data_IF_234785557912
#
_entry.id   IF_234785557912
#
_cell.length_a   1.000
_cell.length_b   1.000
_cell.length_c   1.000
_cell.angle_alpha   90.00
_cell.angle_beta   90.00
_cell.angle_gamma   90.00
#
_symmetry.space_group_name_H-M   'P 1'
#
loop_
_entity.id
_entity.type
_entity.pdbx_description
1 polymer ?
#
# COMPACT_ATOMS: atom_id res chain seq x y z
N UNK A 1 18.20 12.22 -10.65
CA UNK A 1 17.23 13.13 -10.25
C UNK A 1 17.46 14.44 -10.75
N UNK A 2 16.95 15.25 -11.78
CA UNK A 2 16.92 16.34 -12.33
C UNK A 2 16.97 17.75 -11.57
N UNK A 3 17.79 18.78 -11.55
CA UNK A 3 17.41 19.83 -10.54
C UNK A 3 17.01 20.88 -11.29
N UNK A 4 16.14 22.16 -11.36
CA UNK A 4 15.76 22.73 -12.25
C UNK A 4 16.78 24.22 -11.87
N UNK A 5 17.64 24.37 -12.66
CA UNK A 5 18.52 25.79 -12.63
C UNK A 5 17.48 27.16 -13.36
N UNK A 6 18.08 28.07 -13.11
CA UNK A 6 18.13 29.63 -13.21
C UNK A 6 17.41 29.20 -14.68
N UNK A 7 16.25 29.93 -15.27
CA UNK A 7 15.57 30.13 -16.30
C UNK A 7 15.11 28.49 -16.95
N UNK A 8 14.92 27.92 -15.74
CA UNK A 8 13.71 26.37 -16.19
C UNK A 8 14.76 25.52 -16.44
N UNK A 9 15.59 25.32 -17.03
CA UNK A 9 16.72 23.92 -17.54
C UNK A 9 16.76 23.05 -16.63
N UNK A 10 16.80 21.58 -17.28
CA UNK A 10 16.86 20.36 -16.15
C UNK A 10 18.06 19.91 -16.39
N UNK A 11 19.17 20.22 -15.37
CA UNK A 11 20.75 19.21 -15.40
C UNK A 11 20.21 18.47 -14.49
N UNK A 12 20.83 16.93 -14.95
CA UNK A 12 21.02 15.47 -14.09
C UNK A 12 21.93 16.17 -12.95
N UNK A 13 21.87 15.64 -11.94
CA UNK A 13 22.35 15.85 -10.69
C UNK A 13 23.18 14.61 -10.68
N UNK A 14 24.23 14.07 -10.16
CA UNK A 14 24.97 12.86 -9.89
C UNK A 14 24.51 12.43 -8.62
N UNK A 15 23.29 11.41 -8.95
CA UNK A 15 23.06 10.73 -7.73
C UNK A 15 23.79 9.87 -6.65
N UNK A 16 24.11 9.61 -5.54
CA UNK A 16 24.04 8.86 -4.24
C UNK A 16 23.71 7.55 -5.24
N UNK A 17 24.71 5.93 -4.97
CA UNK A 17 23.76 4.85 -4.71
C UNK A 17 22.51 4.83 -3.64
N UNK A 18 21.50 3.86 -4.27
CA UNK A 18 20.41 3.61 -3.94
C UNK A 18 20.13 3.66 -1.92
N UNK A 19 19.44 4.33 -0.99
CA UNK A 19 19.93 3.66 0.41
C UNK A 19 18.55 3.53 0.80
N UNK A 20 17.81 2.51 0.08
CA UNK A 20 16.62 1.76 0.54
C UNK A 20 16.43 0.89 0.98
N UNK A 21 15.99 0.09 2.20
CA UNK A 21 16.35 -0.78 2.11
C UNK A 21 14.25 -1.40 2.82
N UNK A 22 14.25 -2.84 1.73
CA UNK A 22 13.23 -3.54 2.77
C UNK A 22 13.08 -4.67 3.28
N UNK A 23 12.64 -4.93 4.49
CA UNK A 23 13.47 -6.41 5.26
C UNK A 23 12.55 -6.77 5.92
N UNK A 24 12.76 -7.64 6.91
CA UNK A 24 11.74 -8.44 7.66
C UNK A 24 12.05 -8.22 9.23
N UNK A 25 11.22 -8.51 10.16
CA UNK A 25 11.43 -8.01 11.60
C UNK A 25 12.16 -9.30 12.19
N UNK A 26 12.86 -9.58 12.94
CA UNK A 26 13.71 -10.61 13.98
C UNK A 26 12.42 -11.07 15.21
N UNK A 27 11.46 -11.99 15.01
CA UNK A 27 10.59 -12.18 16.24
C UNK A 27 9.48 -11.89 15.73
N UNK A 28 8.90 -10.88 14.23
CA UNK A 28 8.06 -10.53 13.70
C UNK A 28 7.29 -11.01 12.50
N UNK A 29 7.07 -12.68 12.37
CA UNK A 29 6.93 -13.12 11.36
C UNK A 29 5.67 -12.26 10.56
N UNK A 30 4.82 -11.00 11.29
CA UNK A 30 3.75 -10.67 10.64
C UNK A 30 4.55 -9.10 10.01
N UNK A 31 5.83 -8.48 10.35
CA UNK A 31 6.02 -7.50 10.05
C UNK A 31 7.21 -7.35 9.05
N UNK A 32 6.92 -5.90 8.25
CA UNK A 32 8.02 -5.54 7.55
C UNK A 32 8.81 -4.39 7.53
N UNK A 33 9.65 -4.29 7.44
CA UNK A 33 10.46 -2.99 7.89
C UNK A 33 10.97 -2.25 6.44
N UNK A 34 10.47 -0.76 6.50
CA UNK A 34 11.36 -0.15 5.34
C UNK A 34 12.17 0.89 5.79
N UNK A 35 13.39 1.37 5.47
CA UNK A 35 13.90 2.28 5.37
C UNK A 35 14.85 3.05 4.80
N UNK A 36 15.56 3.92 5.01
CA UNK A 36 16.56 4.43 4.39
C UNK A 36 17.89 4.87 5.12
N UNK A 37 19.07 5.08 4.98
CA UNK A 37 19.91 5.59 5.79
C UNK A 37 20.12 6.62 5.13
N UNK A 38 20.09 7.90 5.24
CA UNK A 38 19.82 9.52 4.83
C UNK A 38 21.21 10.24 4.41
N UNK A 39 21.31 11.25 4.03
CA UNK A 39 22.34 12.13 3.56
C UNK A 39 22.97 12.25 4.78
N UNK A 40 23.16 12.48 5.81
CA UNK A 40 23.64 12.82 6.94
C UNK A 40 23.95 11.53 7.39
N UNK A 41 23.53 10.24 7.16
CA UNK A 41 24.33 8.99 7.71
C UNK A 41 23.13 8.42 8.61
N UNK A 42 21.79 8.94 8.79
CA UNK A 42 21.09 8.57 10.04
C UNK A 42 20.24 7.84 9.52
N UNK A 43 19.92 6.11 9.83
CA UNK A 43 19.30 5.59 9.40
C UNK A 43 17.14 5.93 9.73
N UNK A 44 16.19 5.89 9.23
CA UNK A 44 15.10 6.60 9.16
C UNK A 44 13.93 5.80 8.69
N UNK A 45 12.95 5.23 8.57
CA UNK A 45 11.91 4.27 8.28
C UNK A 45 10.79 3.74 9.41
N UNK A 46 10.21 3.10 8.66
CA UNK A 46 8.72 2.66 9.62
C UNK A 46 8.78 1.27 9.47
N UNK A 47 8.29 0.29 10.47
CA UNK A 47 7.87 -0.94 10.35
C UNK A 47 6.28 -0.95 10.47
N UNK A 48 5.59 -1.89 9.34
CA UNK A 48 4.46 -2.28 9.03
C UNK A 48 4.27 -3.42 9.54
N UNK A 49 3.58 -3.98 10.36
CA UNK A 49 2.54 -5.52 11.02
C UNK A 49 1.58 -5.44 10.39
N UNK A 50 0.94 -6.57 10.42
CA UNK A 50 0.21 -7.06 10.26
C UNK A 50 -1.33 -6.34 10.63
N UNK A 51 -2.32 -6.32 9.42
CA UNK A 51 -3.62 -5.33 9.30
C UNK A 51 -3.18 -4.11 9.72
N UNK A 52 -1.30 -3.44 9.03
CA UNK A 52 -1.54 -1.59 9.11
C UNK A 52 -1.07 -1.40 10.21
N UNK A 53 -0.72 -1.63 11.28
CA UNK A 53 -0.08 -0.89 12.64
C UNK A 53 1.30 -0.87 12.12
N UNK A 54 1.27 0.64 12.91
CA UNK A 54 2.81 0.29 12.08
C UNK A 54 3.82 1.57 13.08
N UNK A 55 5.12 1.84 13.35
CA UNK A 55 5.91 2.14 14.14
C UNK A 55 6.84 3.16 13.29
N UNK A 56 7.53 4.56 13.22
CA UNK A 56 8.09 5.29 12.61
C UNK A 56 9.45 5.59 13.44
N UNK A 57 11.10 5.21 13.10
CA UNK A 57 11.64 5.09 13.78
C UNK A 57 12.95 6.35 12.83
N UNK A 58 13.49 6.84 14.16
CA UNK A 58 14.87 7.91 13.43
C UNK A 58 16.24 7.49 14.08
N UNK A 59 17.13 6.84 13.68
CA UNK A 59 18.58 6.18 14.49
C UNK A 59 17.77 5.10 15.60
N UNK A 60 17.50 5.51 16.82
CA UNK A 60 17.39 3.97 17.92
C UNK A 60 15.73 5.05 18.49
N UNK A 61 15.54 6.03 17.95
CA UNK A 61 14.08 6.27 18.71
C UNK A 61 12.98 6.45 17.62
N UNK A 62 11.88 5.75 18.31
CA UNK A 62 10.41 5.87 17.85
C UNK A 62 9.88 7.30 18.19
N UNK A 63 9.84 7.60 16.53
CA UNK A 63 9.06 8.72 16.38
C UNK A 63 7.73 9.12 16.50
N UNK A 64 6.59 8.15 15.89
CA UNK A 64 5.70 7.55 15.55
C UNK A 64 4.88 6.30 15.76
N UNK A 65 4.20 6.40 16.28
CA UNK A 65 3.12 5.16 16.26
C UNK A 65 1.57 5.68 15.90
N UNK A 66 1.39 4.55 14.93
CA UNK A 66 -0.18 5.00 14.42
C UNK A 66 -1.03 3.63 15.28
N UNK A 67 -1.75 4.18 16.47
CA UNK A 67 -2.37 3.32 17.17
C UNK A 67 -4.10 2.91 16.82
N UNK A 68 -3.90 2.12 15.82
CA UNK A 68 -4.90 1.18 15.74
C UNK A 68 -5.50 0.60 16.94
N UNK A 69 -6.77 0.35 17.76
CA UNK A 69 -6.83 -0.96 18.06
C UNK A 69 -6.22 -2.81 17.09
N UNK A 70 -6.15 -3.19 17.86
CA UNK A 70 -5.58 -4.47 16.90
C UNK A 70 -6.85 -4.91 16.22
N UNK A 71 -6.69 -4.69 14.71
CA UNK A 71 -7.80 -5.22 14.26
C UNK A 71 -9.15 -4.74 14.28
N UNK A 72 -9.84 -3.47 13.48
CA UNK A 72 -10.83 -2.95 13.82
C UNK A 72 -12.26 -4.52 13.21
N UNK A 73 -13.15 -4.71 14.06
CA UNK A 73 -13.71 -5.85 13.70
C UNK A 73 -14.46 -5.11 12.66
N UNK A 74 -14.54 -5.81 10.92
CA UNK A 74 -15.00 -5.45 10.28
C UNK A 74 -16.43 -5.06 10.19
N UNK A 75 -16.94 -4.02 9.88
CA UNK A 75 -18.16 -3.16 10.23
C UNK A 75 -19.24 -3.60 9.32
N UNK A 76 -18.80 -4.55 8.33
CA UNK A 76 -20.07 -4.97 7.00
C UNK A 76 -21.74 -5.55 7.56
N UNK A 77 -22.78 -5.19 7.44
CA UNK A 77 -24.02 -5.58 7.46
C UNK A 77 -24.25 -6.56 6.43
N UNK A 78 -23.53 -6.40 4.90
CA UNK A 78 -23.56 -7.14 4.15
C UNK A 78 -22.64 -7.99 3.45
N UNK A 79 -22.34 -9.46 2.67
CA UNK A 79 -21.44 -9.58 2.51
C UNK A 79 -21.04 -9.26 1.34
N UNK A 80 -19.47 -8.62 1.33
CA UNK A 80 -18.34 -8.32 0.01
C UNK A 80 -18.41 -9.25 -0.49
N UNK A 81 -18.54 -9.10 -1.82
CA UNK A 81 -17.71 -10.33 -2.75
C UNK A 81 -16.17 -10.30 -2.33
N UNK A 82 -16.30 -11.70 -2.40
CA UNK A 82 -14.59 -12.43 -2.26
C UNK A 82 -13.97 -11.84 -3.42
N UNK A 83 -12.66 -11.17 -3.77
CA UNK A 83 -12.06 -10.83 -4.98
C UNK A 83 -11.69 -12.23 -5.37
N UNK A 84 -12.14 -12.33 -6.58
CA UNK A 84 -11.66 -13.11 -7.96
C UNK A 84 -10.36 -13.13 -8.33
N UNK A 85 -9.72 -11.85 -7.92
CA UNK A 85 -8.41 -11.17 -8.30
C UNK A 85 -7.04 -11.93 -8.16
N UNK A 86 -7.84 -12.79 -6.96
CA UNK A 86 -6.12 -13.22 -5.88
C UNK A 86 -5.62 -14.10 -6.52
N UNK A 87 -5.96 -15.38 -7.24
CA UNK A 87 -5.33 -16.47 -8.08
C UNK A 87 -4.18 -16.41 -8.98
N UNK A 88 -4.21 -15.23 -9.66
CA UNK A 88 -2.85 -14.50 -10.31
C UNK A 88 -1.67 -13.09 -9.62
N UNK A 89 -2.29 -12.96 -8.47
CA UNK A 89 -1.50 -12.52 -7.65
C UNK A 89 -0.46 -13.11 -6.37
N UNK A 90 1.11 -12.67 -6.66
CA UNK A 90 1.94 -13.68 -5.76
C UNK A 90 2.71 -14.66 -6.61
N UNK A 91 2.54 -15.50 -7.47
CA UNK A 91 3.49 -15.93 -7.83
C UNK A 91 4.92 -15.37 -8.88
N UNK A 92 4.52 -13.96 -9.13
CA UNK A 92 6.03 -12.91 -9.77
C UNK A 92 5.37 -11.49 -9.05
N UNK A 93 6.51 -10.84 -9.21
CA UNK A 93 6.07 -9.26 -8.41
C UNK A 93 6.18 -8.70 -9.55
N UNK A 94 5.03 -7.29 -9.33
CA UNK A 94 5.10 -6.70 -10.36
C UNK A 94 5.72 -5.26 -10.21
N UNK A 95 5.87 -4.97 -10.78
CA UNK A 95 6.70 -2.97 -10.62
C UNK A 95 6.35 -1.75 -12.03
N UNK A 96 6.26 -0.67 -11.35
CA UNK A 96 5.85 0.03 -12.30
C UNK A 96 6.85 1.41 -11.08
N UNK A 97 7.52 2.32 -12.00
CA UNK A 97 8.27 3.55 -11.96
C UNK A 97 7.18 4.51 -11.49
N UNK A 98 7.40 5.25 -10.44
CA UNK A 98 6.82 6.43 -10.17
C UNK A 98 8.19 7.70 -10.29
N UNK A 99 7.59 8.55 -10.98
CA UNK A 99 8.54 9.62 -11.11
C UNK A 99 7.78 10.84 -10.55
N UNK A 100 8.66 11.40 -9.97
CA UNK A 100 8.04 12.64 -8.89
C UNK A 100 8.38 13.96 -9.20
N UNK A 101 7.81 15.13 -9.30
CA UNK A 101 8.03 16.73 -9.38
C UNK A 101 7.66 17.22 -7.55
N UNK A 102 9.26 17.68 -7.36
CA UNK A 102 8.93 18.22 -5.92
C UNK A 102 8.87 19.68 -6.23
N UNK A 103 7.53 20.27 -5.94
CA UNK A 103 7.52 21.40 -6.14
C UNK A 103 8.59 22.40 -5.47
N UNK A 104 8.36 23.74 -6.40
CA UNK A 104 9.12 24.67 -5.62
C UNK A 104 9.21 25.19 -3.91
N UNK A 105 7.94 24.89 -3.92
CA UNK A 105 7.45 25.59 -2.61
C UNK A 105 7.76 24.37 -1.25
N UNK A 106 7.22 22.89 -1.87
CA UNK A 106 7.54 21.65 -1.24
C UNK A 106 9.31 22.14 -1.00
N UNK A 107 10.07 22.19 -1.77
CA UNK A 107 11.49 22.40 -2.16
C UNK A 107 12.17 23.15 -0.76
N UNK A 108 11.37 24.55 -1.04
CA UNK A 108 11.68 25.27 0.06
C UNK A 108 11.41 25.27 1.49
N UNK A 109 10.29 24.59 1.10
CA UNK A 109 10.01 23.69 2.69
C UNK A 109 11.03 22.95 3.78
N UNK A 110 10.54 21.56 3.04
CA UNK A 110 11.40 20.73 3.21
C UNK A 110 12.50 20.01 2.48
N UNK A 111 12.97 20.89 1.73
CA UNK A 111 14.21 20.22 1.09
C UNK A 111 15.50 21.08 1.68
N UNK A 112 14.96 21.87 2.68
CA UNK A 112 16.21 22.40 3.36
C UNK A 112 17.19 23.03 2.72
N UNK A 113 17.10 23.65 0.97
CA UNK A 113 18.00 23.98 0.34
C UNK A 113 18.56 22.79 -0.03
N UNK A 114 18.65 21.74 0.26
CA UNK A 114 19.70 20.59 -0.24
C UNK A 114 19.06 19.65 -1.20
N UNK A 115 19.59 19.30 -2.26
CA UNK A 115 19.01 18.57 -3.40
C UNK A 115 19.21 16.94 -2.80
N UNK A 116 19.98 17.17 -1.77
CA UNK A 116 20.50 15.43 -0.82
C UNK A 116 19.44 15.26 -0.04
N UNK A 117 18.43 15.93 0.72
CA UNK A 117 17.60 16.40 1.73
C UNK A 117 16.34 16.25 1.07
N UNK A 118 16.13 16.32 -0.20
CA UNK A 118 15.18 16.01 -0.59
C UNK A 118 15.14 14.56 -1.62
N UNK A 119 16.15 14.54 -2.14
CA UNK A 119 16.24 12.68 -2.42
C UNK A 119 16.19 11.74 -1.33
N UNK A 120 16.95 12.43 0.08
CA UNK A 120 16.35 11.34 1.08
C UNK A 120 14.74 11.01 1.82
N UNK A 121 13.92 12.42 0.97
CA UNK A 121 12.79 12.55 1.77
C UNK A 121 11.98 11.23 0.36
N UNK A 122 12.29 11.79 -1.01
CA UNK A 122 11.50 11.15 -1.70
C UNK A 122 12.21 9.48 -1.94
N UNK A 123 13.32 9.14 -1.41
CA UNK A 123 13.37 7.80 -1.22
C UNK A 123 12.79 7.24 0.24
N UNK A 124 12.64 7.62 1.32
CA UNK A 124 12.09 7.66 2.64
C UNK A 124 10.59 6.99 2.12
N UNK A 125 9.93 8.06 1.60
CA UNK A 125 8.50 7.95 0.75
C UNK A 125 8.03 7.12 -0.15
N UNK A 126 9.15 6.57 -1.18
CA UNK A 126 8.62 5.57 -1.86
C UNK A 126 9.06 4.10 -1.12
N UNK A 127 9.89 4.02 -0.41
CA UNK A 127 10.31 2.80 0.00
C UNK A 127 9.08 2.22 1.27
N UNK A 128 8.74 3.48 1.66
CA UNK A 128 7.58 2.71 2.79
C UNK A 128 6.31 2.57 1.72
N UNK A 129 5.81 3.01 0.84
CA UNK A 129 4.78 2.95 0.10
C UNK A 129 5.23 1.62 -0.59
N UNK A 130 6.79 1.30 -1.39
CA UNK A 130 6.90 -0.07 -1.80
C UNK A 130 6.56 -1.05 -0.70
N UNK A 131 6.73 -0.82 0.84
CA UNK A 131 6.27 -2.15 1.50
C UNK A 131 5.33 -2.48 1.49
N UNK A 132 4.33 -1.85 2.02
CA UNK A 132 2.95 -1.74 1.63
C UNK A 132 2.11 -2.12 0.59
N UNK A 133 2.61 -1.86 -0.71
CA UNK A 133 1.92 -2.31 -1.76
C UNK A 133 2.71 -3.50 -2.12
N UNK A 134 3.68 -4.25 -1.77
CA UNK A 134 4.69 -5.07 -2.05
C UNK A 134 3.92 -6.05 -1.03
N UNK A 135 3.20 -6.18 0.16
CA UNK A 135 3.19 -6.69 1.04
C UNK A 135 1.97 -7.09 0.92
N UNK A 136 0.81 -6.33 0.42
CA UNK A 136 -0.56 -6.29 0.41
C UNK A 136 -1.33 -6.49 -1.23
N UNK A 137 -0.28 -6.22 -2.24
CA UNK A 137 -0.79 -6.54 -3.15
C UNK A 137 -0.08 -6.92 -4.36
N UNK A 138 1.26 -7.82 -4.50
CA UNK A 138 2.12 -8.24 -4.90
C UNK A 138 2.51 -7.26 -6.33
N UNK A 139 2.20 -5.79 -5.80
CA UNK A 139 3.15 -4.42 -6.80
C UNK A 139 3.79 -4.19 -6.01
N UNK A 140 4.85 -3.18 -6.67
CA UNK A 140 5.97 -2.28 -6.08
C UNK A 140 6.62 -1.28 -7.03
N UNK A 141 5.68 -0.27 -6.53
CA UNK A 141 6.65 0.64 -6.91
C UNK A 141 7.68 1.69 -6.61
N UNK A 142 8.15 1.86 -7.79
CA UNK A 142 9.91 1.94 -7.68
C UNK A 142 9.83 3.19 -7.76
N UNK A 143 10.91 3.97 -7.25
CA UNK A 143 11.51 5.44 -7.27
C UNK A 143 11.76 5.56 -8.57
N UNK A 144 11.27 6.28 -9.94
CA UNK A 144 11.69 6.58 -11.06
C UNK A 144 12.51 7.92 -10.79
N UNK A 145 12.24 8.59 -11.81
CA UNK A 145 12.81 9.81 -12.21
C UNK A 145 12.09 11.16 -11.21
N UNK A 146 13.50 11.68 -10.29
CA UNK A 146 13.11 12.48 -9.53
C UNK A 146 13.41 14.07 -9.90
N UNK A 147 12.51 15.13 -10.77
CA UNK A 147 12.21 16.45 -10.66
C UNK A 147 12.46 17.64 -9.50
N UNK A 148 13.45 17.96 -9.60
CA UNK A 148 13.18 19.06 -8.16
C UNK A 148 13.30 20.57 -8.58
N UNK A 149 12.79 20.70 -8.33
CA UNK A 149 12.11 22.70 -8.65
C UNK A 149 12.60 23.46 -7.89
N UNK A 150 14.01 23.90 -8.05
CA UNK A 150 14.72 24.62 -7.33
C UNK A 150 14.69 26.03 -8.25
N UNK A 151 14.44 26.65 -8.82
CA UNK A 151 13.88 27.96 -9.67
C UNK A 151 12.52 28.49 -9.15
N UNK A 152 12.23 28.66 -8.53
CA UNK A 152 10.77 29.52 -7.69
C UNK A 152 10.28 30.34 -9.30
N UNK A 153 11.03 31.19 -9.76
CA UNK A 153 10.71 32.02 -11.05
C UNK A 153 10.14 30.83 -12.30
N UNK A 154 10.68 30.02 -12.47
CA UNK A 154 10.66 29.11 -13.40
C UNK A 154 9.64 27.58 -13.23
N UNK A 155 9.20 27.82 -11.92
CA UNK A 155 8.34 26.27 -11.73
C UNK A 155 7.18 26.71 -11.90
N UNK A 156 6.63 25.21 -12.65
CA UNK A 156 5.46 25.30 -13.25
C UNK A 156 3.93 25.34 -12.29
N UNK A 157 4.43 24.91 -11.31
CA UNK A 157 3.39 25.28 -10.12
C UNK A 157 3.53 26.26 -9.62
N UNK A 158 3.83 27.17 -9.56
CA UNK A 158 3.69 28.67 -8.96
C UNK A 158 2.83 29.66 -8.41
N UNK A 159 1.39 29.19 -9.22
CA UNK A 159 0.29 29.61 -9.35
C UNK A 159 -0.67 29.13 -8.00
N UNK A 160 -0.26 27.21 -8.20
CA UNK A 160 -0.96 26.01 -7.58
C UNK A 160 -0.01 25.40 -7.53
N UNK A 161 0.74 24.17 -6.50
CA UNK A 161 1.12 23.43 -6.75
C UNK A 161 -0.03 21.94 -7.10
N UNK A 162 -1.29 22.32 -6.42
CA UNK A 162 -2.54 21.28 -6.92
C UNK A 162 -3.18 21.52 -8.35
N UNK A 163 -2.15 21.15 -9.16
CA UNK A 163 -2.47 21.03 -10.27
C UNK A 163 -2.49 20.28 -11.73
N UNK A 164 -2.71 19.16 -11.89
CA UNK A 164 -2.83 18.21 -12.38
C UNK A 164 -2.60 18.14 -14.25
N UNK A 165 -3.01 18.86 -14.43
CA UNK A 165 -2.65 19.43 -16.15
C UNK A 165 -1.50 20.67 -16.06
N UNK A 166 -0.86 21.27 -15.07
CA UNK A 166 0.25 21.35 -15.16
C UNK A 166 1.51 20.09 -15.30
N UNK A 167 1.46 19.23 -14.08
CA UNK A 167 2.12 18.33 -13.80
C UNK A 167 2.23 17.01 -15.71
N UNK A 168 0.82 17.00 -16.03
CA UNK A 168 1.13 16.48 -17.13
C UNK A 168 1.34 17.32 -18.32
N UNK A 169 1.55 18.72 -18.21
CA UNK A 169 2.56 19.24 -19.42
C UNK A 169 3.65 19.14 -18.86
N UNK A 170 3.90 19.18 -17.45
CA UNK A 170 5.42 19.51 -17.49
C UNK A 170 6.21 18.21 -17.96
N UNK A 171 5.71 17.09 -17.27
CA UNK A 171 6.13 15.47 -17.81
C UNK A 171 6.52 15.07 -18.82
N UNK A 172 5.32 15.47 -19.93
CA UNK A 172 5.51 15.17 -21.40
C UNK A 172 6.48 15.62 -21.60
N UNK A 173 6.78 17.58 -21.69
CA UNK A 173 7.28 18.07 -22.35
C UNK A 173 9.05 18.18 -21.59
N UNK A 174 8.85 18.33 -20.50
CA UNK A 174 10.56 18.19 -19.93
C UNK A 174 11.53 17.12 -19.97
N UNK A 175 10.44 15.88 -18.99
CA UNK A 175 11.12 14.97 -18.33
C UNK A 175 10.64 13.76 -19.25
N UNK A 176 9.89 13.12 -19.77
CA UNK A 176 9.92 12.08 -21.06
C UNK A 176 8.73 11.26 -20.44
N UNK A 177 8.49 10.12 -21.43
CA UNK A 177 7.28 8.76 -21.23
C UNK A 177 8.31 7.99 -20.50
N UNK A 178 9.50 7.86 -19.69
CA UNK A 178 10.18 6.70 -19.11
C UNK A 178 9.50 6.10 -17.79
N UNK A 179 8.20 7.16 -17.24
CA UNK A 179 7.88 6.22 -16.07
C UNK A 179 6.26 5.87 -15.89
N UNK A 180 5.59 5.19 -15.47
CA UNK A 180 4.33 4.52 -15.70
C UNK A 180 3.25 5.36 -15.01
N UNK A 181 3.86 6.27 -13.62
CA UNK A 181 3.40 7.20 -12.94
C UNK A 181 3.94 8.28 -12.64
N UNK A 182 3.42 9.65 -12.72
CA UNK A 182 3.84 10.49 -12.04
C UNK A 182 3.52 11.35 -10.89
N UNK A 183 3.97 11.99 -10.46
CA UNK A 183 3.34 12.54 -9.06
C UNK A 183 4.23 13.82 -8.64
N UNK A 184 3.25 14.98 -8.41
CA UNK A 184 3.77 16.52 -8.08
C UNK A 184 3.44 16.16 -6.34
N UNK A 185 4.46 16.60 -6.06
CA UNK A 185 4.21 17.10 -4.69
C UNK A 185 4.60 18.44 -4.06
N UNK A 186 3.36 18.65 -3.20
CA UNK A 186 3.06 20.05 -2.88
C UNK A 186 3.68 19.81 -1.42
N UNK A 187 4.04 21.64 -1.07
CA UNK A 187 4.23 21.64 0.42
C UNK A 187 3.39 21.07 1.55
N UNK A 188 2.03 21.54 0.83
CA UNK A 188 1.07 21.17 2.11
C UNK A 188 -0.45 21.22 1.35
N UNK A 189 -1.27 20.21 1.86
CA UNK A 189 -2.77 20.30 1.44
C UNK A 189 -3.37 19.28 1.29
N UNK A 190 -4.01 18.54 0.32
CA UNK A 190 -4.79 17.04 -0.11
C UNK A 190 -3.87 16.35 -0.83
N UNK A 191 -4.51 15.09 -1.33
CA UNK A 191 -4.05 14.51 -2.27
C UNK A 191 -5.33 14.73 -3.52
N UNK A 192 -4.79 14.44 -4.59
CA UNK A 192 -5.89 14.25 -5.60
C UNK A 192 -4.77 13.60 -6.91
N UNK A 193 -5.91 11.91 -7.79
CA UNK A 193 -4.82 11.73 -8.45
C UNK A 193 -6.33 11.14 -9.55
N UNK A 194 -5.73 11.53 -10.90
CA UNK A 194 -6.64 10.61 -11.98
C UNK A 194 -7.44 9.37 -11.80
N UNK A 195 -8.40 9.27 -11.29
CA UNK A 195 -8.66 8.01 -11.48
C UNK A 195 -8.85 7.11 -12.83
N UNK A 196 -8.47 5.60 -12.14
CA UNK A 196 -8.57 4.41 -13.54
C UNK A 196 -7.64 4.91 -14.72
N UNK A 197 -6.72 6.05 -14.49
CA UNK A 197 -5.50 5.90 -15.81
C UNK A 197 -4.64 5.06 -15.65
N UNK A 198 -4.09 4.62 -14.67
CA UNK A 198 -3.30 3.56 -15.03
C UNK A 198 -3.92 2.43 -16.08
N UNK A 199 -4.90 2.34 -16.65
CA UNK A 199 -5.07 1.57 -17.55
C UNK A 199 -4.55 2.08 -19.09
N UNK A 200 -3.74 3.53 -18.79
CA UNK A 200 -3.73 4.78 -20.23
C UNK A 200 -2.48 5.35 -19.90
N UNK A 201 -1.88 6.17 -20.88
CA UNK A 201 -0.45 6.22 -20.62
C UNK A 201 -0.08 7.68 -19.77
N UNK A 202 -1.12 8.03 -18.83
CA UNK A 202 -1.34 9.10 -18.15
C UNK A 202 -1.85 9.17 -16.70
N UNK A 203 -0.92 8.16 -16.00
CA UNK A 203 -1.27 8.09 -14.46
C UNK A 203 -0.79 9.12 -13.86
N UNK A 204 -1.67 9.77 -13.50
CA UNK A 204 -1.58 11.34 -12.74
C UNK A 204 -1.79 11.34 -11.05
N UNK A 205 -0.95 12.03 -10.25
CA UNK A 205 -1.91 11.72 -8.94
C UNK A 205 -0.87 13.73 -8.51
N UNK A 206 -1.10 14.12 -7.32
CA UNK A 206 -0.85 14.90 -7.00
C UNK A 206 -0.88 15.04 -5.12
N UNK A 207 0.41 15.13 -4.28
CA UNK A 207 0.34 15.03 -3.34
C UNK A 207 0.41 15.87 -2.26
N UNK A 208 0.45 16.04 -1.27
CA UNK A 208 1.01 16.85 -0.30
C UNK A 208 2.58 16.11 0.87
N UNK A 209 3.27 17.08 1.06
CA UNK A 209 4.00 16.48 2.40
C UNK A 209 3.49 17.04 3.63
N UNK A 210 4.17 15.76 4.33
CA UNK A 210 3.61 15.96 5.91
C UNK A 210 4.68 16.92 5.89
N UNK A 211 4.92 17.02 7.85
CA UNK A 211 5.49 18.09 8.61
C UNK A 211 6.66 18.19 8.33
N UNK A 212 7.49 16.61 8.26
CA UNK A 212 8.79 16.19 8.18
C UNK A 212 9.11 15.91 6.70
N UNK A 213 8.46 16.25 5.35
CA UNK A 213 8.42 16.70 4.39
C UNK A 213 7.78 15.09 3.61
N UNK A 214 7.76 14.43 4.28
CA UNK A 214 7.42 12.93 3.43
C UNK A 214 6.13 12.91 2.92
N UNK A 215 5.71 12.19 1.99
CA UNK A 215 4.75 12.17 1.49
C UNK A 215 3.91 10.35 1.21
N UNK A 216 4.28 9.50 1.55
CA UNK A 216 4.41 8.64 1.53
C UNK A 216 2.52 8.30 1.82
N UNK A 217 2.34 8.83 3.01
CA UNK A 217 0.94 9.21 3.94
C UNK A 217 -0.18 9.04 2.48
N UNK A 218 -0.24 10.47 1.69
CA UNK A 218 -1.17 10.66 0.81
C UNK A 218 -0.62 9.83 -0.75
N UNK A 219 0.58 9.75 -0.82
CA UNK A 219 1.02 8.79 -2.54
C UNK A 219 0.84 7.26 -2.23
N UNK A 220 0.35 6.62 -1.29
CA UNK A 220 -0.17 5.58 -1.22
C UNK A 220 -1.37 5.26 -1.47
N UNK A 221 -2.38 5.86 -1.40
CA UNK A 221 -3.91 6.31 -1.85
C UNK A 221 -3.84 6.82 -2.88
N UNK A 222 -3.36 7.75 -3.21
CA UNK A 222 -3.32 8.51 -4.74
C UNK A 222 -3.38 7.12 -5.64
N UNK A 223 -1.92 6.98 -5.23
CA UNK A 223 -2.25 5.60 -6.01
C UNK A 223 -2.60 4.52 -6.30
N UNK A 224 -3.72 4.09 -5.18
CA UNK A 224 -4.92 3.51 -5.69
C UNK A 224 -5.85 3.69 -6.29
N UNK A 225 -6.47 5.00 -6.12
CA UNK A 225 -7.25 5.44 -7.31
C UNK A 225 -6.41 5.76 -8.88
N UNK A 226 -5.33 5.62 -9.21
CA UNK A 226 -5.22 5.57 -10.25
C UNK A 226 -5.18 4.00 -10.61
N UNK A 227 -5.05 3.32 -9.69
CA UNK A 227 -5.52 1.70 -10.13
C UNK A 227 -7.03 1.62 -9.93
N UNK A 228 -7.99 2.73 -9.97
CA UNK A 228 -9.67 2.15 -9.61
C UNK A 228 -10.08 1.95 -8.12
N UNK A 229 -8.95 2.21 -7.08
CA UNK A 229 -9.68 2.25 -5.91
C UNK A 229 -10.36 2.93 -5.55
N UNK A 230 -11.29 3.09 -5.08
CA UNK A 230 -12.56 3.98 -4.53
C UNK A 230 -11.63 4.32 -3.20
N UNK A 231 -12.77 5.47 -2.23
CA UNK A 231 -12.91 5.78 -1.68
C UNK A 231 -13.82 5.23 -0.89
N UNK A 232 -13.27 4.39 0.58
CA UNK A 232 -13.94 3.41 1.81
C UNK A 232 -14.43 4.30 3.21
N UNK A 233 -14.36 6.17 2.68
CA UNK A 233 -15.03 6.80 3.69
C UNK A 233 -16.04 6.40 4.52
N UNK A 234 -17.03 5.85 3.64
CA UNK A 234 -18.68 6.02 4.71
C UNK A 234 -18.78 5.11 5.05
N UNK A 235 -17.78 4.10 5.71
CA UNK A 235 -18.17 2.86 6.43
C UNK A 235 -17.21 2.41 7.43
N UNK A 236 -16.86 3.70 8.09
CA UNK A 236 -16.13 2.93 9.62
C UNK A 236 -14.57 2.17 8.84
N UNK A 237 -13.96 2.84 7.32
CA UNK A 237 -13.10 2.74 7.05
C UNK A 237 -12.86 1.40 6.33
N UNK A 238 -14.15 0.96 5.72
CA UNK A 238 -14.41 0.23 4.67
C UNK A 238 -14.82 -1.26 5.42
N UNK A 239 -15.11 -2.60 4.19
CA UNK A 239 -15.09 -3.54 4.58
C UNK A 239 -14.45 -4.33 6.36
N UNK A 240 -13.55 -3.98 5.65
CA UNK A 240 -12.17 -4.46 7.20
C UNK A 240 -11.99 -3.29 7.88
N UNK A 241 -12.75 -2.03 8.49
CA UNK A 241 -12.56 -1.12 9.03
C UNK A 241 -11.15 -0.52 8.34
N UNK A 242 -10.45 0.48 9.31
CA UNK A 242 -9.57 1.74 8.19
C UNK A 242 -8.72 0.80 7.82
N UNK A 243 -8.29 1.83 6.45
CA UNK A 243 -7.04 1.51 5.47
C UNK A 243 -6.27 2.57 4.80
N UNK A 244 -5.48 2.65 3.90
CA UNK A 244 -4.79 3.56 2.87
C UNK A 244 -6.03 4.47 2.72
N UNK A 245 -7.19 3.45 1.99
CA UNK A 245 -8.50 4.30 0.67
C UNK A 245 -9.43 4.51 2.16
N UNK A 246 -9.33 4.36 3.77
CA UNK A 246 -9.97 5.03 4.25
C UNK A 246 -9.55 6.05 5.23
N UNK A 247 -9.39 7.81 4.40
CA UNK A 247 -9.06 8.63 5.53
C UNK A 247 -7.67 8.35 5.65
N UNK A 248 -6.55 8.08 4.68
CA UNK A 248 -5.43 7.79 4.77
C UNK A 248 -4.68 7.06 5.92
N UNK A 249 -5.82 5.78 6.91
CA UNK A 249 -5.30 5.65 7.94
C UNK A 249 -4.03 4.78 8.62
N UNK A 250 -4.37 3.34 8.37
CA UNK A 250 -3.54 2.27 8.52
C UNK A 250 -3.02 2.07 7.18
N UNK A 251 -1.86 1.44 7.55
CA UNK A 251 -0.63 1.00 6.45
C UNK A 251 -1.16 0.11 5.55
N UNK A 252 -2.57 -0.39 5.26
CA UNK A 252 -3.13 -1.84 4.81
C UNK A 252 -4.04 -1.45 3.63
N UNK A 253 -4.29 -2.34 2.56
CA UNK A 253 -5.34 -2.18 1.85
C UNK A 253 -6.30 -3.70 2.65
N UNK A 254 -7.61 -3.19 2.08
CA UNK A 254 -8.58 -4.34 2.62
C UNK A 254 -8.69 -5.03 1.33
N UNK A 255 -9.51 -6.62 1.51
CA UNK A 255 -10.21 -7.52 0.27
C UNK A 255 -10.34 -6.64 -1.11
N UNK A 256 -11.38 -5.06 -0.87
CA UNK A 256 -12.16 -4.81 -1.75
C UNK A 256 -11.02 -3.86 -2.44
N UNK A 257 -10.20 -3.28 -1.89
CA UNK A 257 -9.61 -2.34 -2.19
C UNK A 257 -8.27 -3.00 -3.36
N UNK A 258 -8.10 -4.05 -2.47
CA UNK A 258 -6.93 -5.12 -3.30
C UNK A 258 -7.67 -5.96 -4.45
N UNK A 259 -9.15 -5.90 -4.53
CA UNK A 259 -9.94 -6.58 -5.68
C UNK A 259 -9.73 -5.63 -6.87
N UNK A 260 -9.73 -4.51 -6.72
CA UNK A 260 -10.06 -3.19 -7.94
C UNK A 260 -8.41 -3.00 -7.90
N UNK A 261 -7.51 -3.10 -7.35
CA UNK A 261 -5.70 -2.10 -8.19
C UNK A 261 -5.65 -4.07 -8.72
N UNK A 262 -5.52 -5.04 -8.30
CA UNK A 262 -5.10 -6.21 -8.67
C UNK A 262 -6.04 -6.86 -9.92
N UNK A 263 -6.91 -6.40 -10.58
CA UNK A 263 -8.10 -6.52 -11.27
C UNK A 263 -7.25 -5.33 -12.55
N UNK A 264 -7.23 -4.02 -12.20
CA UNK A 264 -6.72 -3.02 -12.75
C UNK A 264 -5.25 -3.23 -13.22
N UNK A 265 -4.17 -3.61 -12.78
CA UNK A 265 -2.99 -4.71 -12.59
C UNK A 265 -2.74 -5.22 -13.54
N UNK A 266 -4.11 -6.17 -13.47
CA UNK A 266 -3.77 -7.28 -15.15
C UNK A 266 -4.41 -6.81 -16.20
N UNK A 267 -5.12 -5.96 -16.34
CA UNK A 267 -5.63 -5.29 -17.35
C UNK A 267 -4.32 -4.45 -17.68
N UNK A 268 -4.02 -3.65 -16.87
CA UNK A 268 -2.50 -2.82 -17.59
C UNK A 268 -1.47 -3.62 -17.43
N UNK A 269 -0.99 -5.31 -17.64
CA UNK A 269 0.11 -5.87 -17.77
C UNK A 269 0.83 -5.84 -17.91
N UNK A 270 0.71 -5.09 -19.54
CA UNK A 270 1.99 -4.44 -20.40
C UNK A 270 2.58 -3.16 -19.94
N UNK A 271 2.39 -2.85 -18.51
CA UNK A 271 2.68 -1.47 -17.83
C UNK A 271 3.36 -1.71 -17.11
N UNK A 272 3.14 -2.86 -16.39
CA UNK A 272 4.26 -3.81 -15.42
C UNK A 272 4.95 -4.17 -15.67
N UNK A 273 6.40 -3.88 -15.21
CA UNK A 273 7.31 -5.01 -15.18
C UNK A 273 7.43 -5.90 -14.30
N UNK A 274 7.25 -7.59 -15.17
CA UNK A 274 7.18 -8.60 -13.90
C UNK A 274 8.80 -8.88 -13.99
N UNK A 275 9.15 -9.00 -12.58
CA UNK A 275 10.24 -9.33 -12.00
C UNK A 275 10.47 -10.97 -11.51
N UNK A 276 9.50 -11.38 -11.72
CA UNK A 276 9.51 -12.78 -11.51
C UNK A 276 9.42 -12.91 -10.15
N UNK A 277 10.16 -14.38 -9.54
CA UNK A 277 9.57 -14.64 -8.28
C UNK A 277 10.95 -13.40 -7.06
N UNK A 278 9.89 -12.27 -6.22
CA UNK A 278 10.76 -12.19 -5.52
C UNK A 278 11.34 -12.82 -3.75
N UNK A 279 12.98 -11.97 -3.97
CA UNK A 279 13.80 -13.28 -3.45
C UNK A 279 14.27 -12.11 -2.18
N UNK A 280 14.03 -11.04 -2.61
CA UNK A 280 15.26 -10.04 -2.15
C UNK A 280 14.97 -10.17 -0.25
N UNK A 281 13.87 -9.94 0.03
CA UNK A 281 12.97 -10.20 1.22
C UNK A 281 12.22 -11.12 1.70
N UNK A 282 12.12 -11.72 2.48
CA UNK A 282 10.66 -12.68 3.05
C UNK A 282 10.02 -11.40 3.57
N UNK A 283 8.77 -11.55 2.70
CA UNK A 283 7.48 -10.40 3.00
C UNK A 283 6.22 -11.60 3.50
N UNK A 284 5.78 -11.19 4.75
CA UNK A 284 4.51 -12.06 4.75
C UNK A 284 3.49 -12.04 3.91
N UNK A 285 2.42 -13.06 4.42
CA UNK A 285 1.12 -13.37 3.02
C UNK A 285 0.30 -12.46 3.79
N UNK A 286 -0.64 -12.21 2.54
CA UNK A 286 -1.59 -11.56 2.64
C UNK A 286 -3.10 -12.33 2.85
N UNK A 287 -3.76 -12.06 3.83
CA UNK A 287 -4.96 -12.94 4.40
C UNK A 287 -6.00 -11.84 3.48
N UNK A 288 -6.77 -11.83 2.68
CA UNK A 288 -7.79 -11.21 2.04
C UNK A 288 -9.50 -11.47 2.61
N UNK A 289 -10.17 -10.94 2.72
CA UNK A 289 -11.45 -11.24 3.08
C UNK A 289 -12.05 -12.19 2.60
N UNK A 290 -12.96 -12.92 3.88
CA UNK A 290 -13.52 -14.18 3.48
C UNK A 290 -14.69 -14.08 3.68
N UNK A 291 -15.97 -14.42 2.95
CA UNK A 291 -17.20 -14.76 3.05
C UNK A 291 -17.68 -15.73 2.95
N UNK A 292 -18.76 -16.37 3.44
CA UNK A 292 -19.69 -17.50 3.70
C UNK A 292 -20.96 -16.92 4.09
N UNK A 293 -22.16 -18.20 3.39
CA UNK A 293 -23.45 -18.21 3.91
C UNK A 293 -23.97 -19.31 3.96
N UNK A 294 -24.54 -19.50 5.38
CA UNK A 294 -25.04 -20.81 6.24
C UNK A 294 -26.03 -20.58 6.84
N UNK A 295 -26.95 -21.71 7.01
CA UNK A 295 -28.18 -21.68 7.82
C UNK A 295 -27.60 -21.87 9.29
N UNK A 296 -28.67 -21.16 9.86
CA UNK A 296 -28.64 -21.32 11.40
C UNK A 296 -28.73 -23.10 11.74
N UNK A 297 -27.47 -23.41 12.70
CA UNK A 297 -27.53 -25.26 12.96
C UNK A 297 -26.61 -25.83 12.12
N UNK A 298 -26.64 -25.09 10.76
CA UNK A 298 -25.83 -26.00 9.65
C UNK A 298 -24.38 -25.78 9.92
N UNK A 299 -23.78 -26.39 8.88
CA UNK A 299 -21.92 -26.21 8.61
C UNK A 299 -21.58 -25.56 7.88
N UNK A 300 -20.37 -25.01 7.17
CA UNK A 300 -20.17 -24.95 5.97
C UNK A 300 -18.34 -25.42 6.14
N UNK A 301 -17.89 -25.58 4.90
CA UNK A 301 -16.50 -25.96 4.89
C UNK A 301 -15.78 -24.20 4.02
N UNK A 302 -15.23 -23.55 4.65
CA UNK A 302 -14.22 -22.30 4.03
C UNK A 302 -12.97 -22.69 3.45
N UNK A 303 -13.09 -21.94 2.10
CA UNK A 303 -11.33 -22.34 1.81
C UNK A 303 -10.63 -20.95 2.02
N UNK A 304 -9.80 -20.66 2.90
CA UNK A 304 -9.94 -19.03 2.39
C UNK A 304 -8.57 -18.51 2.11
N UNK A 305 -7.48 -19.86 2.13
CA UNK A 305 -6.40 -19.69 1.17
C UNK A 305 -6.81 -19.14 -0.52
N UNK A 306 -8.03 -19.66 -0.84
CA UNK A 306 -8.57 -19.42 -2.35
C UNK A 306 -8.47 -17.86 -2.65
N UNK A 307 -8.72 -17.39 -1.73
CA UNK A 307 -8.53 -15.53 -2.20
C UNK A 307 -7.03 -14.71 -1.24
N UNK A 308 -6.18 -15.44 -0.65
CA UNK A 308 -5.10 -14.93 -0.23
C UNK A 308 -3.93 -15.45 -0.83
N UNK A 309 -2.56 -14.71 -0.65
CA UNK A 309 -1.88 -14.58 -1.28
C UNK A 309 -0.44 -13.90 -0.97
N UNK A 310 0.87 -14.56 -1.39
CA UNK A 310 2.17 -14.29 -0.59
C UNK A 310 2.99 -13.59 -1.57
N UNK A 311 3.48 -12.80 -1.64
CA UNK A 311 4.21 -11.88 -2.51
C UNK A 311 6.08 -12.51 -3.01
N UNK A 312 6.11 -13.56 -2.33
CA UNK A 312 7.73 -14.26 -2.48
C UNK A 312 6.95 -15.39 -3.04
N UNK A 313 5.41 -15.71 -3.87
CA UNK A 313 5.29 -16.71 -4.37
C UNK A 313 5.67 -17.93 -3.57
N UNK A 314 5.66 -18.11 -2.60
CA UNK A 314 5.77 -19.18 -1.13
C UNK A 314 4.18 -19.93 -0.87
N UNK A 315 4.38 -20.89 -0.57
CA UNK A 315 2.91 -21.82 -0.09
C UNK A 315 2.38 -21.32 0.96
N UNK A 316 1.26 -21.09 0.85
CA UNK A 316 0.32 -20.38 1.93
C UNK A 316 -0.53 -21.66 2.90
N UNK A 317 -0.85 -21.33 4.18
CA UNK A 317 -1.87 -22.60 4.56
C UNK A 317 -2.22 -21.92 6.00
N UNK A 318 -3.39 -22.50 6.42
CA UNK A 318 -4.25 -22.16 7.48
C UNK A 318 -3.61 -22.78 8.58
N UNK A 319 -3.14 -22.17 9.45
CA UNK A 319 -2.67 -22.58 11.10
C UNK A 319 -3.05 -22.00 11.98
N UNK A 320 -3.82 -20.96 12.21
CA UNK A 320 -4.55 -20.82 13.08
C UNK A 320 -5.97 -20.40 13.19
N UNK A 321 -6.81 -20.63 13.78
CA UNK A 321 -8.28 -20.35 14.24
C UNK A 321 -8.65 -19.85 15.49
N UNK A 322 -9.52 -19.12 15.69
CA UNK A 322 -10.12 -18.72 17.35
C UNK A 322 -11.41 -19.54 16.99
N UNK A 323 -11.66 -21.09 18.03
CA UNK A 323 -12.77 -22.06 18.38
C UNK A 323 -13.78 -21.77 18.67
N UNK A 324 -14.18 -20.31 18.34
CA UNK A 324 -15.45 -19.86 18.69
C UNK A 324 -15.73 -18.56 18.30
N UNK A 325 -16.65 -18.34 16.87
CA UNK A 325 -16.88 -17.21 16.30
C UNK A 325 -17.35 -16.25 17.24
N UNK A 326 -17.48 -14.79 17.47
CA UNK A 326 -18.47 -13.93 17.66
C UNK A 326 -19.86 -13.99 18.13
N UNK A 327 -20.79 -14.74 17.62
CA UNK A 327 -22.06 -15.22 18.09
C UNK A 327 -22.08 -16.42 17.99
N UNK A 328 -20.88 -17.31 18.80
CA UNK A 328 -20.69 -18.03 19.34
C UNK A 328 -21.18 -19.57 18.36
N UNK A 329 -20.71 -19.74 17.33
CA UNK A 329 -20.31 -20.50 16.57
C UNK A 329 -19.09 -21.49 16.80
N UNK A 330 -19.21 -22.60 16.54
CA UNK A 330 -18.33 -23.73 16.60
C UNK A 330 -17.15 -23.48 15.26
N UNK A 331 -15.87 -23.42 15.53
CA UNK A 331 -15.00 -23.45 14.48
C UNK A 331 -13.80 -24.64 14.89
N UNK A 332 -13.29 -24.74 13.72
CA UNK A 332 -12.33 -25.70 13.54
C UNK A 332 -11.25 -26.07 12.48
N UNK A 333 -10.00 -26.19 12.58
CA UNK A 333 -9.61 -26.56 11.06
C UNK A 333 -9.41 -27.84 10.65
N UNK A 334 -10.27 -28.32 9.82
CA UNK A 334 -10.13 -29.48 8.86
C UNK A 334 -9.58 -29.96 7.95
N UNK A 335 -8.70 -30.63 7.10
CA UNK A 335 -8.00 -30.96 5.85
C UNK A 335 -7.61 -29.41 5.38
N UNK A 336 -7.17 -28.65 6.35
CA UNK A 336 -6.16 -27.36 5.88
C UNK A 336 -7.18 -26.05 5.64
N UNK A 337 -8.87 -26.89 5.43
CA UNK A 337 -10.01 -25.70 5.95
C UNK A 337 -10.69 -25.21 6.65
N UNK A 338 -11.19 -24.42 6.75
CA UNK A 338 -11.85 -24.04 8.34
C UNK A 338 -13.72 -24.53 8.12
N UNK A 339 -13.83 -25.16 9.11
CA UNK A 339 -15.08 -25.75 9.79
C UNK A 339 -15.54 -24.99 10.59
N UNK A 340 -16.61 -24.18 9.80
CA UNK A 340 -17.79 -23.45 10.91
C UNK A 340 -18.85 -24.28 10.85
N UNK A 341 -19.09 -24.04 12.18
CA UNK A 341 -20.58 -24.49 12.50
C UNK A 341 -21.39 -23.19 13.43
N UNK A 342 -22.84 -22.85 12.50
CA UNK A 342 -23.26 -21.74 12.88
C UNK A 342 -24.00 -22.17 14.10
N UNK A 343 -24.13 -20.70 14.79
CA UNK A 343 -25.06 -20.75 16.23
C UNK A 343 -26.31 -20.75 15.96
N UNK A 344 -27.42 -20.98 16.03
CA UNK A 344 -28.99 -21.03 16.54
C UNK A 344 -29.13 -19.60 16.22
N UNK A 345 -28.63 -18.42 16.46
CA UNK A 345 -28.70 -17.16 16.01
C UNK A 345 -28.47 -16.89 14.74
N UNK A 346 -29.46 -15.82 14.17
CA UNK A 346 -29.29 -15.33 13.01
C UNK A 346 -28.43 -14.29 12.55
N UNK A 347 -27.92 -14.27 11.81
CA UNK A 347 -26.85 -12.45 11.54
C UNK A 347 -25.59 -12.69 11.36
N UNK A 348 -24.96 -11.33 11.07
CA UNK A 348 -23.61 -11.44 10.83
C UNK A 348 -22.35 -11.86 11.24
N UNK A 349 -22.12 -13.25 11.45
CA UNK A 349 -21.15 -13.66 12.31
C UNK A 349 -19.28 -13.44 11.91
N UNK A 350 -18.41 -13.44 12.52
CA UNK A 350 -16.66 -13.09 12.23
C UNK A 350 -16.06 -14.29 12.70
N UNK A 351 -15.27 -14.99 12.14
CA UNK A 351 -14.05 -15.91 12.60
C UNK A 351 -13.24 -15.29 11.81
N UNK A 352 -11.91 -14.73 13.15
CA UNK A 352 -10.11 -14.58 12.91
C UNK A 352 -9.54 -16.37 12.51
N UNK A 353 -8.82 -15.95 11.82
CA UNK A 353 -8.13 -17.28 11.14
C UNK A 353 -6.84 -16.45 11.39
N UNK A 354 -5.54 -17.35 11.18
CA UNK A 354 -3.53 -17.16 10.98
C UNK A 354 -3.30 -17.93 9.60
N UNK A 355 -2.48 -17.29 8.56
CA UNK A 355 -2.42 -17.41 7.86
C UNK A 355 -0.77 -17.83 8.56
N UNK A 356 -0.12 -19.22 7.42
CA UNK A 356 1.73 -18.71 7.82
C UNK A 356 2.09 -19.78 6.05
N UNK A 357 3.24 -18.62 5.98
CA UNK A 357 3.73 -18.90 4.23
C UNK A 357 4.92 -20.16 4.69
N UNK A 358 5.37 -20.57 3.59
CA UNK A 358 6.50 -21.63 3.75
C UNK A 358 7.82 -20.83 4.07
N UNK A 359 8.10 -19.65 4.53
CA UNK A 359 8.94 -18.99 4.90
C UNK A 359 8.96 -18.65 6.84
N UNK A 360 7.51 -18.49 7.27
CA UNK A 360 7.37 -18.93 8.68
C UNK A 360 6.79 -17.43 8.95
N UNK A 361 6.59 -16.78 7.73
CA UNK A 361 6.10 -15.20 7.70
C UNK A 361 4.36 -15.29 7.69
N UNK A 362 3.50 -14.71 9.15
CA UNK A 362 2.06 -14.79 9.53
C UNK A 362 1.82 -13.55 8.74
N UNK A 363 0.09 -14.01 8.33
CA UNK A 363 -0.63 -12.94 8.58
C UNK A 363 -2.48 -13.45 8.89
N UNK A 364 -3.02 -12.21 9.77
CA UNK A 364 -4.33 -12.72 10.41
C UNK A 364 -5.57 -11.99 9.36
N UNK A 365 -6.50 -13.22 8.62
CA UNK A 365 -7.81 -13.07 8.20
C UNK A 365 -9.30 -12.66 9.00
N UNK A 366 -9.74 -12.31 8.10
CA UNK A 366 -11.27 -12.70 8.60
C UNK A 366 -12.34 -13.13 7.60
N UNK A 367 -13.58 -14.04 8.45
CA UNK A 367 -14.34 -14.52 7.50
C UNK A 367 -15.57 -14.17 8.05
N UNK A 368 -16.58 -13.56 7.28
CA UNK A 368 -17.69 -12.82 7.73
C UNK A 368 -18.90 -14.00 6.95
N UNK A 369 -19.47 -14.66 7.71
CA UNK A 369 -20.59 -15.43 8.03
C UNK A 369 -22.03 -14.80 8.08
N UNK A 370 -22.92 -14.73 6.77
CA UNK A 370 -24.01 -14.41 7.15
C UNK A 370 -24.63 -15.59 7.24
N UNK A 371 -25.70 -16.08 8.88
CA UNK A 371 -26.34 -17.00 9.35
C UNK A 371 -27.39 -16.83 9.14
N UNK A 372 -27.64 -17.37 7.66
CA UNK A 372 -29.58 -17.18 7.82
C UNK A 372 -30.43 -17.80 8.35
N UNK A 373 -32.01 -17.56 8.76
CA UNK A 373 -32.72 -18.37 9.69
C UNK A 373 -33.51 -19.50 8.79
#
# INVERSE_FOLDING_TARGET
MVVQESGGALDDSTLPAPRSYLGSVDGHGDAVVSAIVDSTGTLRGQITFDRGASIEFVGSRVVSRSSAPIDPLPTLSTLPTAPSSAANVGKTLKQFEVGLNLSGEWYSAHGSGSPAVALDRAEESMVRIAAIWTRDLGIQPILGRVVLRADALSDPYAGSCENLPALEAAWSDQVGTTVDQATVVCKSGGGNAYFSQFLLDASYAQVSGEVDGNFDLTLRHELGHNFYADDNENVEGGPEGRTIMSGNNLSRFDGTEFASIAETAQIASSRLDDIGRYTATAIPPYAALDTATVRLGASATIDTVANDHDSNGDSISVTGVEATSLLGGAVKLEGGKVAYQAPLTPGVDRVRYTLTDASGGTSTGWIIVDVKA
#
